data_IF_546729050251
#
_entry.id   IF_546729050251
#
_cell.length_a   1.000
_cell.length_b   1.000
_cell.length_c   1.000
_cell.angle_alpha   90.00
_cell.angle_beta   90.00
_cell.angle_gamma   90.00
#
_symmetry.space_group_name_H-M   'P 1'
#
loop_
_entity.id
_entity.type
_entity.pdbx_description
1 polymer ?
#
# COMPACT_ATOMS: atom_id res chain seq x y z
N UNK A 1 28.28 26.56 -42.38
CA UNK A 1 28.69 25.37 -43.79
C UNK A 1 27.12 24.34 -43.48
N UNK A 2 26.39 24.76 -44.62
CA UNK A 2 25.58 24.48 -45.32
C UNK A 2 24.57 23.33 -45.17
N UNK A 3 22.99 23.76 -44.99
CA UNK A 3 21.85 23.55 -44.74
C UNK A 3 21.78 22.44 -46.13
N UNK A 4 20.80 21.39 -45.48
CA UNK A 4 20.06 20.82 -46.31
C UNK A 4 18.46 20.21 -46.02
N UNK A 5 17.70 21.12 -46.79
CA UNK A 5 16.07 21.54 -46.94
C UNK A 5 16.02 20.19 -47.72
N UNK A 6 15.37 18.96 -47.72
CA UNK A 6 14.65 18.19 -48.58
C UNK A 6 13.33 18.14 -48.32
N UNK A 7 11.95 18.79 -48.89
CA UNK A 7 11.03 19.17 -49.46
C UNK A 7 10.62 17.66 -50.45
N UNK A 8 9.48 17.05 -50.20
CA UNK A 8 8.60 16.24 -51.53
C UNK A 8 7.20 16.15 -51.23
N UNK A 9 6.33 16.18 -52.32
CA UNK A 9 5.32 16.94 -52.30
C UNK A 9 4.05 15.79 -52.35
N UNK A 10 2.92 16.63 -52.18
CA UNK A 10 1.65 15.91 -52.41
C UNK A 10 1.18 15.13 -53.60
N UNK A 11 0.48 14.34 -52.91
CA UNK A 11 -0.48 13.32 -54.05
C UNK A 11 -1.86 13.27 -53.78
N UNK A 12 -2.67 13.51 -54.33
CA UNK A 12 -3.82 13.83 -53.90
C UNK A 12 -4.42 12.64 -55.06
N UNK A 13 -5.51 11.37 -54.13
CA UNK A 13 -6.61 10.73 -55.29
C UNK A 13 -7.46 11.01 -54.20
N UNK A 14 -8.58 11.50 -54.93
CA UNK A 14 -9.71 11.14 -54.41
C UNK A 14 -10.72 9.90 -55.56
N UNK A 15 -11.59 8.98 -54.14
CA UNK A 15 -12.43 7.85 -55.31
C UNK A 15 -13.29 7.88 -54.48
N UNK A 16 -14.90 8.75 -55.03
CA UNK A 16 -16.37 8.40 -54.32
C UNK A 16 -16.83 7.06 -55.21
N UNK A 17 -16.97 6.25 -54.19
CA UNK A 17 -18.62 5.56 -54.63
C UNK A 17 -19.40 5.09 -54.10
N UNK A 18 -20.20 5.73 -54.03
CA UNK A 18 -21.87 5.55 -53.35
C UNK A 18 -22.44 4.35 -53.47
N UNK A 19 -22.60 3.52 -52.15
CA UNK A 19 -23.37 2.65 -52.19
C UNK A 19 -24.49 2.43 -51.14
N UNK A 20 -25.81 2.88 -51.65
CA UNK A 20 -26.94 3.44 -50.62
C UNK A 20 -27.24 1.64 -50.24
N UNK A 21 -27.38 1.71 -49.07
CA UNK A 21 -27.93 -0.15 -48.25
C UNK A 21 -29.54 0.04 -47.27
N UNK A 22 -30.26 0.31 -47.98
CA UNK A 22 -31.71 0.44 -46.80
C UNK A 22 -31.24 -0.85 -46.33
N UNK A 23 -31.41 -0.34 -45.10
CA UNK A 23 -31.72 -1.63 -44.22
C UNK A 23 -33.74 -1.24 -43.35
N UNK A 24 -34.32 -2.30 -43.18
CA UNK A 24 -35.29 -2.09 -42.62
C UNK A 24 -35.21 -1.38 -41.21
N UNK A 25 -35.99 -0.17 -40.68
CA UNK A 25 -36.03 -0.29 -39.32
C UNK A 25 -37.10 -0.87 -38.72
N UNK A 26 -36.36 -1.64 -37.57
CA UNK A 26 -37.05 -2.69 -36.60
C UNK A 26 -37.20 -1.67 -35.35
N UNK A 27 -38.66 -1.32 -35.31
CA UNK A 27 -38.96 -0.40 -33.75
C UNK A 27 -38.75 -1.75 -32.72
N UNK A 28 -38.00 -1.52 -32.12
CA UNK A 28 -37.68 -1.91 -30.76
C UNK A 28 -38.44 -1.05 -29.63
N UNK A 29 -39.57 -1.83 -29.27
CA UNK A 29 -39.90 -1.43 -28.47
C UNK A 29 -39.14 -1.07 -26.96
N UNK A 30 -39.11 0.31 -26.61
CA UNK A 30 -38.54 0.58 -24.87
C UNK A 30 -39.39 0.02 -23.88
N UNK A 31 -38.42 -1.25 -23.66
CA UNK A 31 -39.34 -1.66 -22.48
C UNK A 31 -38.12 -0.77 -20.88
N UNK A 32 -38.89 0.04 -20.36
CA UNK A 32 -38.08 0.60 -19.04
C UNK A 32 -37.55 -0.39 -18.61
N UNK A 33 -36.09 -0.89 -18.64
CA UNK A 33 -35.74 -1.67 -17.04
C UNK A 33 -35.48 -0.95 -16.30
N UNK A 34 -35.90 -1.60 -15.25
CA UNK A 34 -35.54 -0.90 -13.77
C UNK A 34 -34.23 -1.12 -13.82
N UNK A 35 -33.67 0.07 -13.26
CA UNK A 35 -31.93 0.17 -13.04
C UNK A 35 -32.10 -0.93 -11.70
N UNK A 36 -30.70 -1.78 -11.25
CA UNK A 36 -30.56 -2.46 -10.28
C UNK A 36 -29.65 -1.73 -9.49
N UNK A 37 -30.77 -1.58 -8.02
CA UNK A 37 -30.29 -1.30 -7.13
C UNK A 37 -28.98 -2.02 -6.74
N UNK A 38 -27.82 -0.72 -6.42
CA UNK A 38 -26.72 -1.44 -5.90
C UNK A 38 -26.90 -2.76 -5.32
N UNK A 39 -26.72 -3.39 -5.13
CA UNK A 39 -26.36 -4.57 -3.98
C UNK A 39 -24.85 -4.54 -3.70
N UNK A 40 -24.91 -3.63 -2.03
CA UNK A 40 -23.75 -3.78 -1.16
C UNK A 40 -23.71 -5.59 -1.03
N UNK A 41 -22.57 -6.18 -1.81
CA UNK A 41 -22.04 -7.25 -1.48
C UNK A 41 -21.56 -7.03 0.32
N UNK A 42 -22.98 -7.40 0.73
CA UNK A 42 -22.48 -7.81 2.28
C UNK A 42 -21.81 -9.51 1.73
N UNK A 43 -20.19 -9.38 2.22
CA UNK A 43 -19.42 -10.03 2.28
C UNK A 43 -20.52 -11.83 3.35
N UNK A 44 -20.53 -13.22 2.21
CA UNK A 44 -21.33 -13.90 3.04
C UNK A 44 -21.12 -14.08 4.60
N UNK A 45 -22.00 -13.90 5.22
CA UNK A 45 -21.57 -14.17 6.84
C UNK A 45 -21.51 -15.61 6.87
N UNK A 46 -20.48 -16.23 7.21
CA UNK A 46 -20.30 -17.72 7.27
C UNK A 46 -21.85 -18.38 7.59
N UNK A 47 -22.17 -18.89 7.13
CA UNK A 47 -23.89 -19.56 7.12
C UNK A 47 -23.58 -20.35 8.10
N UNK A 48 -22.64 -21.13 8.68
CA UNK A 48 -22.49 -21.22 10.03
C UNK A 48 -22.06 -20.88 11.15
N UNK A 49 -23.22 -20.76 11.99
CA UNK A 49 -22.69 -19.98 13.33
C UNK A 49 -22.14 -20.89 14.32
N UNK A 50 -20.86 -20.88 14.81
CA UNK A 50 -20.14 -22.26 15.33
C UNK A 50 -20.81 -22.23 17.25
N UNK A 51 -21.93 -21.10 17.13
CA UNK A 51 -21.94 -20.91 18.54
C UNK A 51 -21.33 -20.17 19.61
N UNK A 52 -21.53 -19.50 20.33
CA UNK A 52 -20.94 -18.64 21.69
C UNK A 52 -20.48 -19.96 22.65
N UNK A 53 -19.26 -20.35 23.35
CA UNK A 53 -19.58 -21.09 24.42
C UNK A 53 -20.08 -20.13 25.49
N UNK A 54 -20.75 -20.80 26.16
CA UNK A 54 -21.24 -20.63 27.71
C UNK A 54 -20.62 -20.72 29.04
N UNK A 55 -20.38 -20.43 30.07
CA UNK A 55 -20.57 -21.13 31.38
C UNK A 55 -21.69 -21.95 31.85
N UNK A 56 -21.38 -22.68 33.10
CA UNK A 56 -22.25 -23.16 33.71
C UNK A 56 -24.02 -22.68 34.42
N UNK A 57 -23.63 -20.79 34.44
CA UNK A 57 -24.50 -20.04 34.25
C UNK A 57 -25.34 -19.69 33.59
N UNK A 58 -24.28 -19.74 32.02
CA UNK A 58 -25.21 -19.60 30.62
C UNK A 58 -24.67 -17.65 30.76
N UNK A 59 -23.53 -17.63 31.00
CA UNK A 59 -22.70 -16.45 30.74
C UNK A 59 -22.06 -16.54 29.47
N UNK A 60 -21.89 -15.54 28.42
CA UNK A 60 -20.44 -15.97 27.57
C UNK A 60 -19.23 -15.98 27.97
N UNK A 61 -18.70 -17.09 27.61
CA UNK A 61 -17.82 -17.14 28.08
C UNK A 61 -15.90 -16.63 27.24
N UNK A 62 -14.97 -15.71 27.49
CA UNK A 62 -14.68 -15.22 26.65
C UNK A 62 -13.58 -16.05 26.25
N UNK A 63 -13.17 -15.96 25.06
CA UNK A 63 -12.45 -16.85 24.66
C UNK A 63 -10.97 -16.74 25.42
N UNK A 64 -10.41 -17.84 26.03
CA UNK A 64 -8.72 -17.87 26.41
C UNK A 64 -7.68 -17.38 25.14
N UNK A 65 -7.17 -16.27 25.65
CA UNK A 65 -6.31 -15.97 24.64
C UNK A 65 -4.92 -17.38 24.15
N UNK A 66 -5.64 -17.58 23.16
CA UNK A 66 -4.95 -18.63 22.34
C UNK A 66 -3.38 -18.22 22.31
N UNK A 67 -2.39 -19.13 23.01
CA UNK A 67 -0.85 -19.14 22.79
C UNK A 67 -0.57 -19.14 21.19
N UNK A 68 0.15 -17.91 20.76
CA UNK A 68 0.61 -18.11 19.01
C UNK A 68 1.38 -19.60 19.25
N UNK A 69 0.51 -19.87 17.76
CA UNK A 69 1.51 -21.16 17.28
C UNK A 69 2.88 -20.83 16.38
N UNK A 70 3.58 -21.49 16.13
CA UNK A 70 4.65 -21.59 15.27
C UNK A 70 4.13 -21.29 13.57
N UNK A 71 4.75 -20.18 13.11
CA UNK A 71 4.69 -19.64 11.96
C UNK A 71 3.30 -18.50 11.98
N UNK A 72 2.59 -18.03 13.49
CA UNK A 72 2.12 -17.24 13.57
C UNK A 72 2.47 -15.94 13.95
N UNK A 73 1.96 -14.96 13.45
CA UNK A 73 2.28 -13.74 13.69
C UNK A 73 1.43 -13.06 14.67
N UNK A 74 2.38 -12.70 16.12
CA UNK A 74 1.11 -11.83 17.15
C UNK A 74 2.27 -11.18 17.75
N UNK A 75 1.17 -10.12 18.16
CA UNK A 75 1.16 -8.74 18.92
C UNK A 75 2.03 -9.00 20.47
N UNK A 76 3.26 -8.25 19.90
CA UNK A 76 4.10 -8.98 21.87
C UNK A 76 3.67 -7.30 22.78
N UNK A 77 3.52 -6.48 22.10
CA UNK A 77 3.50 -5.32 23.17
C UNK A 77 3.22 -3.92 21.70
N UNK A 78 2.50 -2.79 22.64
CA UNK A 78 2.43 -1.65 21.83
C UNK A 78 3.11 -0.13 22.74
N UNK A 79 3.28 0.32 21.94
CA UNK A 79 4.22 1.33 22.36
C UNK A 79 3.90 2.81 21.90
N UNK A 80 2.76 3.51 22.41
CA UNK A 80 2.06 4.63 21.71
C UNK A 80 1.60 4.10 20.45
N UNK A 81 2.16 4.32 18.83
CA UNK A 81 1.37 4.18 17.75
C UNK A 81 2.41 2.98 17.05
N UNK A 82 3.24 2.42 17.90
CA UNK A 82 4.07 1.20 17.54
C UNK A 82 3.43 0.27 17.73
N UNK A 83 3.47 -0.54 17.34
CA UNK A 83 3.51 -2.17 17.41
C UNK A 83 4.64 -3.29 17.42
N UNK A 84 5.19 -3.83 19.05
CA UNK A 84 5.76 -4.89 18.33
C UNK A 84 5.46 -6.09 18.44
N UNK A 85 5.51 -6.56 16.69
CA UNK A 85 5.04 -7.94 16.17
C UNK A 85 6.38 -9.05 16.03
N UNK A 86 5.65 -10.07 16.95
CA UNK A 86 6.99 -11.40 16.71
C UNK A 86 6.43 -12.31 16.00
N UNK A 87 7.41 -13.07 15.44
CA UNK A 87 6.90 -14.66 14.67
C UNK A 87 7.28 -15.51 15.47
N UNK A 88 6.46 -16.26 16.17
CA UNK A 88 6.18 -17.48 16.58
C UNK A 88 6.95 -18.77 15.90
N UNK A 89 8.12 -18.61 16.47
CA UNK A 89 9.39 -20.12 15.97
C UNK A 89 9.17 -21.44 16.74
N UNK A 90 9.06 -22.46 16.60
CA UNK A 90 9.31 -23.71 16.77
C UNK A 90 10.25 -23.60 18.26
N UNK A 91 11.52 -23.08 17.75
CA UNK A 91 12.79 -23.17 18.42
C UNK A 91 13.81 -21.64 18.41
N UNK A 92 14.48 -21.36 19.71
CA UNK A 92 15.00 -20.20 19.51
C UNK A 92 14.00 -18.99 20.40
N UNK A 93 14.63 -17.89 19.52
CA UNK A 93 13.77 -16.74 20.01
C UNK A 93 13.00 -15.87 18.99
N UNK A 94 11.86 -16.00 19.08
CA UNK A 94 10.97 -15.49 18.21
C UNK A 94 11.43 -14.01 17.39
N UNK A 95 11.80 -13.80 16.20
CA UNK A 95 12.15 -12.74 15.71
C UNK A 95 10.79 -11.42 15.70
N UNK A 96 11.26 -9.99 16.21
CA UNK A 96 10.15 -9.12 16.15
C UNK A 96 10.79 -8.08 15.47
N UNK A 97 9.58 -6.99 14.90
CA UNK A 97 9.30 -6.13 14.44
C UNK A 97 9.05 -5.05 15.14
N UNK A 98 9.02 -4.23 15.10
CA UNK A 98 8.66 -2.48 15.38
C UNK A 98 7.78 -2.41 14.03
N UNK A 99 6.23 -1.90 14.21
CA UNK A 99 5.47 -1.80 12.60
C UNK A 99 4.24 -0.66 13.44
N UNK A 100 4.56 0.02 12.26
CA UNK A 100 3.71 1.18 12.42
C UNK A 100 2.46 1.38 10.83
N UNK A 101 1.38 1.38 11.23
CA UNK A 101 0.59 2.18 9.93
C UNK A 101 0.43 3.75 10.25
N UNK A 102 0.95 4.12 9.02
CA UNK A 102 0.88 5.59 9.08
C UNK A 102 -0.14 6.14 7.99
N UNK A 103 -0.83 7.06 8.84
CA UNK A 103 -2.05 8.00 8.03
C UNK A 103 -1.74 9.31 7.91
N UNK A 104 -2.44 10.02 6.79
CA UNK A 104 -2.29 10.88 6.31
C UNK A 104 -3.35 11.77 7.66
N UNK A 105 -3.65 13.24 7.18
CA UNK A 105 -3.72 13.97 7.92
C UNK A 105 -5.91 14.03 8.15
N UNK A 106 -6.08 13.46 7.11
CA UNK A 106 -7.51 12.58 7.03
C UNK A 106 -8.09 11.84 7.77
N UNK A 107 -6.63 10.86 8.12
CA UNK A 107 -6.89 9.65 8.99
C UNK A 107 -6.66 8.54 7.95
N UNK A 108 -6.41 8.55 6.59
CA UNK A 108 -6.75 7.35 6.15
C UNK A 108 -5.79 6.73 5.82
N UNK A 109 -5.33 5.49 6.27
CA UNK A 109 -4.13 4.42 6.08
C UNK A 109 -3.66 4.53 5.04
N UNK A 110 -2.41 5.22 4.72
CA UNK A 110 -1.70 5.56 3.80
C UNK A 110 -0.33 4.68 3.35
N UNK A 111 0.51 4.52 4.50
CA UNK A 111 1.46 3.95 4.45
C UNK A 111 1.77 2.98 5.71
N UNK A 112 2.62 1.83 5.44
CA UNK A 112 3.04 1.17 6.68
C UNK A 112 4.71 1.41 6.49
N UNK A 113 5.03 0.98 8.14
CA UNK A 113 6.81 0.87 7.95
C UNK A 113 7.23 0.03 9.05
N UNK A 114 7.78 -1.22 9.02
CA UNK A 114 8.21 -2.25 9.62
C UNK A 114 10.23 -1.81 9.66
N UNK A 115 10.01 -1.83 11.24
CA UNK A 115 11.59 -2.29 11.64
C UNK A 115 11.90 -3.04 12.31
N UNK A 116 13.77 -3.73 11.90
CA UNK A 116 13.98 -5.08 12.05
C UNK A 116 15.40 -4.97 12.94
N UNK A 117 15.82 -5.15 14.06
CA UNK A 117 17.34 -5.45 14.22
C UNK A 117 17.82 -6.21 13.22
N UNK A 118 19.34 -5.23 13.07
CA UNK A 118 20.10 -6.43 11.88
C UNK A 118 20.95 -6.81 12.71
N UNK A 119 21.99 -7.92 12.69
CA UNK A 119 22.98 -8.71 12.94
C UNK A 119 24.17 -7.38 12.38
N UNK A 120 25.20 -6.55 13.09
CA UNK A 120 25.76 -6.09 12.46
C UNK A 120 26.44 -6.31 11.22
N UNK A 121 26.04 -5.74 10.33
CA UNK A 121 26.00 -6.03 9.03
C UNK A 121 26.71 -5.16 8.11
N UNK A 122 28.05 -4.91 7.77
CA UNK A 122 27.92 -3.26 6.84
C UNK A 122 27.55 -2.09 7.17
N UNK A 123 28.00 -1.85 8.27
CA UNK A 123 27.16 -0.21 8.45
C UNK A 123 25.97 -0.27 9.40
N UNK A 124 24.77 -0.75 8.86
CA UNK A 124 23.80 -0.89 8.96
C UNK A 124 23.67 -1.57 10.39
N UNK A 125 22.90 -1.39 11.72
CA UNK A 125 22.37 -1.97 12.58
C UNK A 125 20.70 -2.11 12.84
N UNK A 126 20.42 -1.96 12.01
CA UNK A 126 19.04 -1.87 11.76
C UNK A 126 18.35 -1.87 10.10
N UNK A 127 17.32 -2.32 9.65
CA UNK A 127 16.36 -2.55 8.72
C UNK A 127 15.35 -2.00 8.81
N UNK A 128 14.89 -1.37 7.61
CA UNK A 128 13.23 -0.71 7.60
C UNK A 128 12.80 -0.90 6.13
N UNK A 129 11.81 -1.62 6.36
CA UNK A 129 10.77 -1.52 5.36
C UNK A 129 9.63 -0.90 4.93
N UNK A 130 9.88 0.38 4.09
CA UNK A 130 8.73 1.14 4.10
C UNK A 130 7.51 0.53 2.75
N UNK A 131 5.92 0.37 3.07
CA UNK A 131 5.16 0.07 2.18
C UNK A 131 4.37 1.06 1.55
N UNK A 132 4.14 1.30 0.19
CA UNK A 132 2.99 2.72 0.01
C UNK A 132 1.97 2.20 -0.92
N UNK A 133 1.25 2.83 -1.53
CA UNK A 133 0.21 2.07 -2.71
C UNK A 133 0.95 2.21 -3.90
N UNK A 134 0.05 1.04 -4.52
CA UNK A 134 0.33 1.36 -5.94
C UNK A 134 0.08 2.17 -7.11
N UNK A 135 -0.59 3.15 -6.38
CA UNK A 135 -0.63 4.31 -7.32
C UNK A 135 0.47 5.68 -7.26
N UNK A 136 1.83 5.12 -6.14
CA UNK A 136 2.71 6.14 -5.96
C UNK A 136 3.48 6.33 -7.42
N UNK A 137 3.73 7.22 -7.64
CA UNK A 137 4.79 7.67 -8.60
C UNK A 137 6.56 7.34 -8.20
N UNK A 138 6.39 6.04 -8.57
CA UNK A 138 7.98 5.05 -8.46
C UNK A 138 9.20 6.32 -8.63
N UNK A 139 9.47 7.43 -9.68
CA UNK A 139 10.37 7.78 -10.53
C UNK A 139 10.88 9.20 -8.82
N UNK A 140 9.90 9.54 -8.42
CA UNK A 140 10.00 10.40 -7.31
C UNK A 140 10.69 9.84 -6.06
N UNK A 141 10.57 8.46 -5.95
CA UNK A 141 11.07 8.12 -4.28
C UNK A 141 10.20 8.56 -3.40
N UNK A 142 10.78 7.89 -2.15
CA UNK A 142 10.32 8.21 -1.06
C UNK A 142 11.27 9.29 -0.27
N UNK A 143 10.97 10.67 0.19
CA UNK A 143 11.57 11.00 0.86
C UNK A 143 11.10 11.16 2.59
N UNK A 144 12.08 10.87 3.44
CA UNK A 144 11.92 10.65 4.44
C UNK A 144 13.21 11.61 5.45
N UNK A 145 12.32 12.22 6.67
CA UNK A 145 13.08 13.49 7.26
C UNK A 145 12.57 12.60 8.83
N UNK A 146 13.29 13.49 9.61
CA UNK A 146 13.22 12.94 11.14
C UNK A 146 13.28 14.59 11.74
N UNK A 147 12.26 14.72 12.18
CA UNK A 147 12.17 16.56 12.65
C UNK A 147 11.99 17.59 12.11
N UNK A 148 12.75 18.21 11.81
CA UNK A 148 13.19 19.40 11.02
C UNK A 148 15.25 18.86 10.24
N UNK A 149 15.08 17.71 10.49
CA UNK A 149 16.67 17.54 9.86
C UNK A 149 16.77 16.91 8.40
N UNK A 150 17.66 17.00 7.96
CA UNK A 150 18.17 16.69 6.48
C UNK A 150 16.99 15.35 6.13
N UNK A 151 16.73 15.50 4.98
CA UNK A 151 16.00 14.92 4.44
C UNK A 151 16.72 13.85 3.34
N UNK A 152 16.27 12.90 3.20
CA UNK A 152 16.53 11.77 2.43
C UNK A 152 15.40 11.17 1.81
N UNK A 153 16.02 10.34 0.61
CA UNK A 153 15.17 10.27 -0.67
C UNK A 153 16.24 8.46 -1.23
N UNK A 154 14.98 7.57 -0.53
CA UNK A 154 15.17 6.56 -1.37
C UNK A 154 14.57 6.06 -2.27
N UNK A 155 15.08 5.00 -2.84
CA UNK A 155 13.71 4.33 -4.21
C UNK A 155 13.76 3.11 -4.11
N UNK A 156 12.66 2.63 -4.86
CA UNK A 156 11.37 1.78 -4.77
C UNK A 156 12.55 0.67 -4.82
N UNK A 157 12.17 -0.73 -3.90
CA UNK A 157 13.08 -1.95 -4.57
C UNK A 157 12.54 -2.59 -5.96
N UNK A 158 10.91 -2.73 -5.44
CA UNK A 158 9.80 -3.14 -5.94
C UNK A 158 8.55 -3.16 -5.64
N UNK A 159 7.34 -3.68 -6.54
CA UNK A 159 5.76 -3.13 -6.26
C UNK A 159 5.37 -5.06 -6.14
N UNK A 160 4.27 -5.27 -5.67
CA UNK A 160 3.39 -6.25 -5.41
C UNK A 160 2.07 -5.97 -5.35
N UNK A 161 1.43 -7.16 -5.25
CA UNK A 161 -0.20 -6.39 -5.08
C UNK A 161 -0.70 -6.07 -3.69
N UNK A 162 0.41 -5.96 -2.44
CA UNK A 162 0.58 -5.44 -1.04
C UNK A 162 1.07 -3.83 -1.54
N UNK A 163 1.27 -3.33 -2.74
CA UNK A 163 1.77 -2.09 -2.76
C UNK A 163 3.43 -1.80 -3.01
N UNK A 164 4.03 -0.83 -3.20
CA UNK A 164 5.73 -0.16 -3.47
C UNK A 164 6.02 -0.48 -2.41
N UNK A 165 7.19 -1.40 -2.11
CA UNK A 165 8.28 -1.70 -0.99
C UNK A 165 9.43 -0.99 -1.58
N UNK A 166 9.91 -0.23 -0.78
CA UNK A 166 11.19 0.27 0.18
C UNK A 166 11.76 0.07 0.76
N UNK A 167 13.56 -0.34 0.78
CA UNK A 167 13.90 -0.72 1.77
C UNK A 167 15.58 0.24 1.90
N UNK A 168 15.47 -0.39 3.37
CA UNK A 168 16.95 0.79 3.53
C UNK A 168 17.27 0.30 4.86
N UNK A 169 18.80 0.59 4.93
CA UNK A 169 19.27 0.18 6.15
C UNK A 169 19.61 1.18 7.03
N UNK A 170 19.59 1.27 8.51
CA UNK A 170 19.65 2.49 9.33
C UNK A 170 20.92 2.26 9.72
N UNK A 171 21.97 3.16 9.89
CA UNK A 171 23.26 3.53 10.38
C UNK A 171 23.00 3.46 12.43
N UNK A 172 23.69 3.06 12.99
CA UNK A 172 24.06 3.56 14.45
C UNK A 172 23.28 5.02 14.85
N UNK A 173 24.22 6.03 14.12
CA UNK A 173 23.54 7.69 13.81
C UNK A 173 22.12 7.78 13.37
N UNK A 174 21.62 6.96 11.98
CA UNK A 174 20.16 7.25 12.23
C UNK A 174 19.16 7.04 13.01
N UNK A 175 19.63 5.40 13.42
CA UNK A 175 18.57 5.13 14.47
C UNK A 175 18.79 6.04 15.90
N UNK A 176 19.82 6.84 16.50
CA UNK A 176 19.73 7.86 16.78
C UNK A 176 19.08 8.79 16.94
N UNK A 177 19.19 9.51 15.54
CA UNK A 177 17.79 10.19 15.39
C UNK A 177 16.59 9.67 15.69
N UNK A 178 16.25 8.15 15.11
CA UNK A 178 14.70 7.67 15.84
C UNK A 178 14.32 8.12 17.10
N UNK A 179 14.79 7.67 17.72
CA UNK A 179 15.78 7.17 19.10
C UNK A 179 14.78 8.87 20.36
N UNK A 180 15.72 9.95 19.45
CA UNK A 180 16.23 11.19 20.18
C UNK A 180 14.35 12.36 19.47
N UNK A 181 14.34 11.97 18.38
CA UNK A 181 13.55 12.57 17.38
C UNK A 181 11.93 12.41 17.94
N UNK A 182 10.92 13.82 17.78
CA UNK A 182 9.55 13.84 18.27
C UNK A 182 9.03 12.99 16.96
N UNK A 183 8.97 13.32 15.86
CA UNK A 183 8.52 12.63 14.56
C UNK A 183 9.51 12.31 13.14
N UNK A 184 9.07 11.30 12.88
CA UNK A 184 9.74 11.38 11.36
C UNK A 184 8.70 11.32 10.35
N UNK A 185 8.74 12.39 9.13
CA UNK A 185 7.63 12.93 8.09
C UNK A 185 8.45 11.66 7.18
N UNK A 186 7.67 10.81 6.34
CA UNK A 186 7.23 10.25 5.34
C UNK A 186 6.87 10.79 4.19
N UNK A 187 7.34 11.29 2.56
CA UNK A 187 6.42 12.47 1.41
C UNK A 187 7.08 11.25 0.60
N UNK A 188 5.95 11.27 -0.33
CA UNK A 188 5.68 10.38 -1.41
C UNK A 188 4.59 11.31 -2.63
N UNK A 189 4.52 10.81 -4.13
CA UNK A 189 4.29 11.87 -4.47
C UNK A 189 3.09 10.77 -5.82
N UNK A 190 2.01 10.90 -5.84
CA UNK A 190 0.66 10.53 -6.15
C UNK A 190 0.92 10.41 -7.77
N UNK A 191 0.60 9.13 -7.98
CA UNK A 191 1.01 8.73 -9.57
C UNK A 191 0.23 9.59 -10.75
N UNK A 192 -1.23 10.34 -10.10
CA UNK A 192 -2.49 10.84 -11.05
C UNK A 192 -2.48 12.25 -10.49
N UNK A 193 -1.32 12.37 -9.93
CA UNK A 193 -1.08 14.27 -9.61
C UNK A 193 0.22 14.53 -9.10
N UNK A 194 1.16 14.45 -9.50
CA UNK A 194 2.85 14.11 -9.64
C UNK A 194 2.95 16.22 -9.24
N UNK A 195 2.33 17.16 -9.18
CA UNK A 195 2.31 17.90 -8.41
C UNK A 195 1.95 18.10 -7.35
N UNK A 196 1.62 17.31 -6.65
CA UNK A 196 1.34 16.82 -5.32
C UNK A 196 2.24 16.22 -4.40
N UNK A 197 2.05 15.91 -2.84
CA UNK A 197 2.77 15.31 -2.38
C UNK A 197 1.88 15.11 -1.27
N UNK A 198 1.49 13.86 -0.92
CA UNK A 198 1.33 12.84 0.22
C UNK A 198 2.15 12.69 1.70
N UNK A 199 2.04 13.29 3.24
CA UNK A 199 2.96 13.61 3.79
C UNK A 199 2.18 12.51 5.38
N UNK A 200 3.02 12.09 5.63
CA UNK A 200 2.75 10.64 7.08
C UNK A 200 3.41 11.46 7.83
#
# INVERSE_FOLDING_TARGET
>A
MTLHTKFFPTALSAVALLGALTLPLAAQETTTEDAPAETTQEQPESVFNMGEPIDEAGEPVAPEPQEPQPGQQYLKEVFNDWALRCLKVEEGEDPCQMYQLLTDADGNEVAEIAIVSLPNNGGAVAGATIVVPLETLLTEQITLRVDGGQARRFPFNFCNVGGCVTRLGLTAQDLGLFRRGAAATLTMVPAAAPDQTVTV
#
